data_IF_635137675628
#
_entry.id   IF_635137675628
#
_cell.length_a   1.000
_cell.length_b   1.000
_cell.length_c   1.000
_cell.angle_alpha   90.00
_cell.angle_beta   90.00
_cell.angle_gamma   90.00
#
_symmetry.space_group_name_H-M   'P 1'
#
loop_
_entity.id
_entity.type
_entity.pdbx_description
1 polymer ?
#
# COMPACT_ATOMS: atom_id res chain seq x y z
N UNK A 1 -4.96 22.69 -17.08
CA UNK A 1 -5.69 23.37 -17.90
C UNK A 1 -5.59 24.52 -17.06
N UNK A 2 -6.25 24.69 -16.22
CA UNK A 2 -6.44 25.88 -15.15
C UNK A 2 -5.06 26.81 -15.32
N UNK A 3 -3.59 26.16 -15.22
CA UNK A 3 -2.57 27.05 -14.75
C UNK A 3 -2.44 27.69 -16.31
N UNK A 4 -2.72 27.03 -17.54
CA UNK A 4 -2.53 27.77 -18.95
C UNK A 4 -3.84 28.65 -19.06
N UNK A 5 -5.07 28.33 -18.26
CA UNK A 5 -5.51 29.58 -18.42
C UNK A 5 -5.28 30.87 -17.89
N UNK A 6 -4.60 31.11 -16.21
CA UNK A 6 -4.41 32.35 -16.01
C UNK A 6 -3.08 32.76 -16.64
N UNK A 7 -2.12 31.82 -17.17
CA UNK A 7 -1.20 32.15 -17.89
C UNK A 7 -1.09 33.06 -19.28
N UNK A 8 -2.42 32.53 -19.73
CA UNK A 8 -3.01 33.85 -21.00
C UNK A 8 -3.91 34.70 -20.79
N UNK A 9 -4.76 34.55 -19.40
CA UNK A 9 -5.41 35.75 -18.80
C UNK A 9 -4.59 36.88 -18.30
N UNK A 10 -3.44 36.83 -18.07
CA UNK A 10 -2.62 37.98 -17.51
C UNK A 10 -2.02 38.95 -18.46
N UNK A 11 -1.37 37.88 -20.02
CA UNK A 11 -1.01 38.33 -21.14
C UNK A 11 -2.27 38.60 -21.83
N UNK A 12 -3.01 38.99 -21.28
CA UNK A 12 -4.35 40.25 -22.50
C UNK A 12 -4.60 41.05 -22.24
N UNK A 13 -3.89 42.09 -22.50
CA UNK A 13 -4.08 43.83 -22.34
C UNK A 13 -4.96 44.35 -22.87
N UNK A 14 -5.84 43.66 -23.17
CA UNK A 14 -7.46 43.92 -23.69
C UNK A 14 -8.36 42.76 -23.93
N UNK A 15 -9.16 42.64 -23.31
CA UNK A 15 -10.55 41.76 -24.28
C UNK A 15 -10.84 42.05 -25.30
N UNK A 16 -11.09 41.50 -26.06
CA UNK A 16 -11.65 41.91 -27.68
C UNK A 16 -13.17 41.83 -27.35
N UNK A 17 -14.02 42.64 -27.81
CA UNK A 17 -15.58 42.27 -27.80
C UNK A 17 -15.52 40.92 -28.42
N UNK A 18 -15.70 40.20 -29.36
CA UNK A 18 -15.52 38.70 -29.55
C UNK A 18 -15.22 37.89 -28.54
N UNK A 19 -14.46 38.21 -27.69
CA UNK A 19 -13.88 37.02 -26.58
C UNK A 19 -14.64 37.62 -25.52
N UNK A 20 -14.93 38.54 -25.19
CA UNK A 20 -15.58 38.71 -23.90
C UNK A 20 -16.64 38.01 -23.35
N UNK A 21 -17.70 37.21 -24.03
CA UNK A 21 -18.49 36.24 -24.10
C UNK A 21 -17.90 35.23 -23.25
N UNK A 22 -16.66 34.37 -23.98
CA UNK A 22 -15.71 33.56 -23.76
C UNK A 22 -14.89 33.28 -22.08
N UNK A 23 -14.46 34.72 -22.08
CA UNK A 23 -13.82 35.20 -20.46
C UNK A 23 -15.01 35.32 -19.04
N UNK A 24 -14.32 33.87 -18.16
CA UNK A 24 -15.34 34.25 -16.81
C UNK A 24 -15.12 35.63 -16.40
N UNK A 25 -16.07 36.30 -16.09
CA UNK A 25 -16.07 37.88 -14.97
C UNK A 25 -15.39 37.81 -14.25
N UNK A 26 -14.82 38.99 -13.68
CA UNK A 26 -13.72 39.18 -12.66
C UNK A 26 -14.01 38.61 -11.52
N UNK A 27 -15.27 38.56 -11.50
CA UNK A 27 -15.96 38.03 -10.06
C UNK A 27 -15.64 36.33 -9.80
N UNK A 28 -15.99 35.90 -10.97
CA UNK A 28 -15.50 34.08 -11.46
C UNK A 28 -14.62 33.57 -11.32
N UNK A 29 -13.41 34.79 -11.75
CA UNK A 29 -11.66 34.83 -11.85
C UNK A 29 -11.24 34.67 -10.51
N UNK A 30 -12.24 35.51 -9.38
CA UNK A 30 -11.31 34.88 -7.84
C UNK A 30 -11.63 33.71 -7.47
N UNK A 31 -13.10 33.78 -7.83
CA UNK A 31 -13.51 32.44 -7.20
C UNK A 31 -12.57 31.46 -7.86
N UNK A 32 -12.52 31.16 -9.38
CA UNK A 32 -11.94 29.90 -10.06
C UNK A 32 -9.96 30.10 -9.09
N UNK A 33 -9.81 31.04 -8.66
CA UNK A 33 -8.46 31.36 -8.38
C UNK A 33 -8.31 30.99 -7.02
N UNK A 34 -9.46 31.28 -6.00
CA UNK A 34 -9.22 30.35 -4.51
C UNK A 34 -9.78 28.81 -5.27
N UNK A 35 -10.70 28.32 -5.87
CA UNK A 35 -10.64 26.76 -6.25
C UNK A 35 -9.49 26.12 -6.81
N UNK A 36 -9.18 27.03 -7.66
CA UNK A 36 -7.79 26.09 -8.12
C UNK A 36 -6.54 25.92 -6.65
N UNK A 37 -6.29 26.91 -6.31
CA UNK A 37 -5.38 26.72 -4.93
C UNK A 37 -6.08 25.33 -3.79
N UNK A 38 -7.48 25.35 -3.71
CA UNK A 38 -8.05 24.26 -3.16
C UNK A 38 -7.23 23.03 -3.70
N UNK A 39 -8.19 22.75 -5.49
CA UNK A 39 -7.47 21.85 -6.14
C UNK A 39 -6.03 21.17 -6.32
N UNK A 40 -4.88 22.24 -6.09
CA UNK A 40 -3.76 21.89 -6.13
C UNK A 40 -3.53 21.39 -4.82
N UNK A 41 -4.16 21.87 -3.67
CA UNK A 41 -3.80 20.98 -1.91
C UNK A 41 -4.34 19.77 -2.34
N UNK A 42 -5.87 20.02 -3.07
CA UNK A 42 -6.36 18.18 -2.54
C UNK A 42 -5.18 17.09 -3.74
N UNK A 43 -4.65 17.80 -5.06
CA UNK A 43 -3.88 17.11 -5.92
C UNK A 43 -2.62 16.56 -5.10
N UNK A 44 -1.94 17.61 -4.32
CA UNK A 44 -0.80 17.28 -3.40
C UNK A 44 -0.78 15.71 -2.27
N UNK A 45 -1.95 15.87 -2.22
CA UNK A 45 -2.85 15.08 -1.03
C UNK A 45 -2.72 13.59 -1.28
N UNK A 46 -3.18 13.25 -3.05
CA UNK A 46 -3.47 12.72 -3.94
C UNK A 46 -1.91 11.70 -4.40
N UNK A 47 -1.59 12.82 -4.95
CA UNK A 47 -0.30 12.26 -4.90
C UNK A 47 0.68 11.92 -3.87
N UNK A 48 0.63 12.35 -2.63
CA UNK A 48 0.79 11.54 -2.10
C UNK A 48 0.54 10.56 -1.15
N UNK A 49 -0.81 10.04 -1.58
CA UNK A 49 -1.33 8.88 -0.79
C UNK A 49 -1.25 8.08 -2.45
N UNK A 50 -1.10 8.27 -3.59
CA UNK A 50 -0.28 7.33 -4.54
C UNK A 50 1.26 6.88 -4.40
N UNK A 51 2.30 7.55 -3.06
CA UNK A 51 3.65 6.84 -3.15
C UNK A 51 3.01 5.93 -2.72
N UNK A 52 4.21 4.82 -2.54
CA UNK A 52 4.51 3.41 -2.22
C UNK A 52 4.46 2.96 -0.60
N UNK A 53 5.34 4.72 0.11
CA UNK A 53 5.72 4.14 1.70
C UNK A 53 4.71 4.98 2.45
N UNK A 54 3.70 5.03 2.25
CA UNK A 54 2.21 5.67 3.23
C UNK A 54 1.78 5.02 4.06
N UNK A 55 2.00 5.03 5.28
CA UNK A 55 1.27 4.11 6.65
C UNK A 55 -0.59 4.67 6.77
N UNK A 56 -0.91 3.47 6.70
CA UNK A 56 -2.58 3.49 7.28
C UNK A 56 -2.65 5.12 8.86
N UNK A 57 -1.40 5.06 9.19
CA UNK A 57 -1.78 6.90 10.21
C UNK A 57 -1.58 7.65 9.40
N UNK A 58 -0.55 7.87 8.40
CA UNK A 58 -0.29 8.67 7.46
C UNK A 58 -1.65 8.97 6.77
N UNK A 59 -2.11 8.00 5.97
CA UNK A 59 -3.54 8.22 5.51
C UNK A 59 -4.72 8.86 6.37
N UNK A 60 -4.85 8.78 7.65
CA UNK A 60 -5.67 9.05 8.45
C UNK A 60 -5.61 10.83 8.81
N UNK A 61 -3.82 11.17 9.09
CA UNK A 61 -3.64 12.32 9.34
C UNK A 61 -4.06 13.40 8.15
N UNK A 62 -3.59 12.62 6.85
CA UNK A 62 -4.00 13.32 5.54
C UNK A 62 -5.76 13.96 5.64
N UNK A 63 -6.34 12.53 6.19
CA UNK A 63 -8.06 12.77 5.94
C UNK A 63 -8.31 13.54 6.80
N UNK A 64 -7.86 13.75 8.33
CA UNK A 64 -8.14 14.68 8.93
C UNK A 64 -7.95 15.83 8.88
N UNK A 65 -6.85 16.11 8.19
CA UNK A 65 -6.31 17.84 7.66
C UNK A 65 -6.99 17.71 6.57
N UNK A 66 -7.62 17.45 5.80
CA UNK A 66 -8.50 17.61 4.88
C UNK A 66 -9.99 17.93 5.46
N UNK A 67 -10.29 16.78 5.99
CA UNK A 67 -11.38 17.29 7.00
C UNK A 67 -11.83 18.76 7.49
N UNK A 68 -10.43 19.16 8.10
CA UNK A 68 -10.50 20.13 9.11
C UNK A 68 -10.54 21.26 8.04
N UNK A 69 -9.94 21.30 6.73
CA UNK A 69 -9.68 22.68 5.67
C UNK A 69 -11.02 22.23 5.19
N UNK A 70 -11.86 21.21 4.45
CA UNK A 70 -13.09 20.68 3.69
C UNK A 70 -13.86 20.06 4.56
N UNK A 71 -14.78 20.58 5.66
CA UNK A 71 -16.01 20.32 6.10
C UNK A 71 -16.95 19.11 5.64
N UNK A 72 -17.15 19.82 4.67
CA UNK A 72 -18.37 18.59 3.62
C UNK A 72 -17.73 17.25 3.74
N UNK A 73 -16.40 17.30 3.26
CA UNK A 73 -15.39 16.16 3.05
C UNK A 73 -15.95 14.95 4.57
N UNK A 74 -16.37 15.08 5.20
CA UNK A 74 -16.22 14.44 6.64
C UNK A 74 -17.59 13.41 6.32
N UNK A 75 -18.44 13.66 5.82
CA UNK A 75 -19.59 12.58 5.54
C UNK A 75 -18.55 11.12 4.78
N UNK A 76 -17.14 11.33 4.10
CA UNK A 76 -17.29 10.23 3.04
C UNK A 76 -15.59 9.83 3.22
N UNK A 77 -15.23 10.56 4.22
CA UNK A 77 -13.32 10.79 4.93
C UNK A 77 -13.21 9.94 6.27
N UNK A 78 -14.37 10.94 7.28
CA UNK A 78 -14.60 10.35 8.46
C UNK A 78 -13.88 8.38 8.36
N UNK A 79 -13.18 7.87 10.11
CA UNK A 79 -13.32 6.98 10.42
C UNK A 79 -14.30 5.98 10.00
N UNK A 80 -15.97 6.09 10.41
CA UNK A 80 -17.13 6.20 10.53
C UNK A 80 -18.38 6.36 9.20
N UNK A 81 -17.22 6.22 8.32
CA UNK A 81 -17.93 6.97 6.67
C UNK A 81 -18.46 5.40 6.36
N UNK A 82 -19.48 5.79 5.77
CA UNK A 82 -20.23 4.24 5.32
C UNK A 82 -19.48 3.69 4.18
N UNK A 83 -18.20 4.11 3.58
CA UNK A 83 -17.83 3.78 2.48
C UNK A 83 -16.12 3.06 3.18
N UNK A 84 -16.23 3.09 4.83
CA UNK A 84 -15.13 2.36 5.20
C UNK A 84 -15.86 0.71 5.61
N UNK A 85 -15.22 -0.30 5.31
CA UNK A 85 -15.58 -1.37 5.27
C UNK A 85 -15.16 -2.43 6.39
N UNK A 86 -14.29 -2.24 6.83
CA UNK A 86 -14.20 -2.28 8.12
C UNK A 86 -13.15 -1.59 9.70
N UNK A 87 -14.45 -0.72 9.24
CA UNK A 87 -13.96 0.47 10.76
C UNK A 87 -13.04 0.02 12.02
N UNK A 88 -13.10 -1.36 12.32
CA UNK A 88 -12.62 -1.92 13.76
C UNK A 88 -11.36 -2.23 12.96
N UNK A 89 -11.27 -2.63 12.26
CA UNK A 89 -9.71 -3.24 11.55
C UNK A 89 -9.21 -1.82 11.56
N UNK A 90 -9.54 -0.93 10.16
CA UNK A 90 -8.66 0.36 10.07
C UNK A 90 -8.61 1.21 11.37
N UNK A 91 -9.50 1.30 12.17
CA UNK A 91 -8.85 2.02 13.24
C UNK A 91 -8.23 1.72 13.96
N UNK A 92 -7.97 0.33 14.85
CA UNK A 92 -7.33 -0.93 14.94
C UNK A 92 -6.06 -0.82 14.73
N UNK A 93 -5.89 -0.19 13.17
CA UNK A 93 -4.35 -0.70 12.59
C UNK A 93 -3.70 0.78 12.94
N UNK A 94 -5.15 2.00 12.65
CA UNK A 94 -4.48 3.13 12.83
C UNK A 94 -3.64 3.36 14.50
N UNK A 95 -4.03 2.98 15.55
CA UNK A 95 -4.12 3.23 16.71
C UNK A 95 -2.68 2.37 17.20
N UNK A 96 -2.56 1.21 16.87
CA UNK A 96 -1.31 0.55 17.05
C UNK A 96 -0.62 0.96 16.43
N UNK A 97 -0.32 1.57 15.34
CA UNK A 97 0.85 2.52 14.29
C UNK A 97 0.73 3.83 15.10
N UNK A 98 -0.25 4.26 15.84
CA UNK A 98 0.17 5.43 16.42
C UNK A 98 0.58 5.12 17.88
N UNK A 99 1.21 3.85 18.63
CA UNK A 99 2.02 3.28 19.79
C UNK A 99 0.61 3.22 21.14
N UNK A 100 -0.63 3.45 20.49
CA UNK A 100 -1.63 3.01 21.38
C UNK A 100 -2.52 1.64 21.74
N UNK A 101 -1.58 0.83 21.95
CA UNK A 101 -2.06 -0.86 22.19
C UNK A 101 -3.59 -0.44 22.88
N UNK A 102 -3.12 0.07 24.39
CA UNK A 102 -4.16 0.09 25.38
C UNK A 102 -5.82 0.51 24.97
N UNK A 103 -5.07 1.68 24.16
CA UNK A 103 -7.04 2.10 23.43
C UNK A 103 -7.52 1.97 23.02
N UNK A 104 -7.11 0.21 22.42
CA UNK A 104 -8.09 -0.40 21.26
C UNK A 104 -9.31 -0.98 21.95
N UNK A 105 -10.34 -1.18 22.02
CA UNK A 105 -11.52 -1.09 21.66
C UNK A 105 -11.69 -2.91 21.81
N UNK A 106 -12.68 -3.52 21.94
CA UNK A 106 -13.37 -5.10 21.99
C UNK A 106 -13.01 -5.16 20.61
N UNK A 107 -14.03 -4.65 20.02
CA UNK A 107 -14.05 -5.22 18.20
C UNK A 107 -12.90 -4.50 17.88
N UNK A 108 -12.21 -3.80 18.24
CA UNK A 108 -10.76 -3.51 17.07
C UNK A 108 -9.36 -4.62 17.39
N UNK A 109 -9.43 -4.84 18.86
CA UNK A 109 -8.47 -6.03 19.41
C UNK A 109 -9.08 -7.23 18.88
N UNK A 110 -9.91 -7.78 18.56
CA UNK A 110 -10.35 -8.98 17.94
C UNK A 110 -10.12 -9.29 16.36
N UNK A 111 -10.30 -7.89 15.64
CA UNK A 111 -10.12 -7.10 14.53
C UNK A 111 -8.59 -7.65 14.12
N UNK A 112 -7.34 -7.27 15.00
CA UNK A 112 -6.45 -7.00 14.65
C UNK A 112 -5.71 -7.93 15.01
N UNK A 113 -6.25 -8.78 16.33
CA UNK A 113 -6.08 -10.39 16.92
C UNK A 113 -4.61 -10.83 16.08
N UNK A 114 -4.72 -11.26 14.43
CA UNK A 114 -4.44 -11.85 14.16
C UNK A 114 -2.51 -11.18 13.43
N UNK A 115 -2.54 -9.73 13.88
CA UNK A 115 -1.00 -8.92 13.49
C UNK A 115 -0.69 -8.96 14.53
N UNK A 116 -1.20 -9.09 16.49
CA UNK A 116 -0.15 -9.12 16.94
C UNK A 116 0.28 -10.44 17.81
N UNK A 117 -0.45 -11.31 16.67
CA UNK A 117 0.42 -13.05 17.26
C UNK A 117 1.97 -13.24 16.67
N UNK A 118 2.37 -11.61 15.92
CA UNK A 118 4.30 -11.72 15.85
C UNK A 118 4.98 -11.17 16.78
N UNK A 119 5.18 -11.46 18.06
CA UNK A 119 5.87 -11.21 18.83
C UNK A 119 5.92 -12.82 19.76
N UNK A 120 6.54 -13.36 19.27
CA UNK A 120 7.06 -14.66 20.38
C UNK A 120 7.97 -14.14 21.69
N UNK A 121 7.59 -14.36 22.73
CA UNK A 121 8.76 -13.64 24.13
C UNK A 121 8.33 -12.40 24.29
N UNK A 122 7.28 -11.93 25.50
CA UNK A 122 7.57 -11.86 27.20
C UNK A 122 6.13 -11.64 27.55
N UNK A 123 5.87 -12.33 28.38
CA UNK A 123 5.12 -13.14 28.73
C UNK A 123 5.29 -13.61 30.53
N UNK A 124 5.32 -12.13 31.25
CA UNK A 124 5.07 -12.64 32.78
C UNK A 124 5.67 -12.74 33.62
N UNK A 125 6.44 -11.74 34.89
CA UNK A 125 7.20 -12.48 35.98
C UNK A 125 6.33 -13.14 37.09
N UNK A 126 6.94 -13.98 37.64
CA UNK A 126 6.99 -14.16 39.12
C UNK A 126 5.76 -15.49 39.45
N UNK A 127 6.21 -16.03 40.49
CA UNK A 127 7.18 -17.23 40.89
C UNK A 127 6.83 -18.71 41.14
N UNK A 128 7.21 -19.54 40.55
CA UNK A 128 6.93 -20.77 41.17
C UNK A 128 8.29 -21.95 41.11
N UNK A 129 8.80 -22.15 41.60
CA UNK A 129 10.08 -23.28 41.43
C UNK A 129 9.66 -24.49 42.25
N UNK A 130 10.32 -25.42 42.27
CA UNK A 130 11.59 -26.15 41.18
C UNK A 130 11.61 -27.67 40.44
N UNK A 131 12.35 -27.45 39.34
CA UNK A 131 13.05 -28.55 38.87
C UNK A 131 12.61 -29.97 38.70
N UNK A 132 12.01 -30.86 38.14
CA UNK A 132 13.11 -31.60 37.46
C UNK A 132 13.34 -31.67 35.81
N UNK A 133 14.42 -31.68 35.30
CA UNK A 133 14.61 -32.27 33.61
C UNK A 133 14.41 -33.33 33.59
N UNK A 134 13.44 -33.41 32.56
CA UNK A 134 13.75 -34.92 31.62
C UNK A 134 13.65 -34.29 30.34
N UNK A 135 14.25 -34.74 29.36
CA UNK A 135 14.52 -34.16 28.21
C UNK A 135 13.56 -35.28 27.48
N UNK A 136 12.93 -34.00 26.39
CA UNK A 136 11.63 -34.82 26.02
C UNK A 136 12.16 -35.69 25.14
N UNK A 137 11.65 -36.66 24.19
CA UNK A 137 11.57 -37.59 23.34
C UNK A 137 11.49 -36.74 21.39
N UNK A 138 10.84 -35.00 22.20
CA UNK A 138 11.24 -34.06 20.43
C UNK A 138 12.70 -33.92 20.42
N UNK A 139 13.14 -33.44 21.55
CA UNK A 139 14.92 -32.98 21.70
C UNK A 139 16.28 -33.86 21.37
N UNK A 140 15.55 -35.43 21.22
CA UNK A 140 16.22 -36.61 20.88
C UNK A 140 15.91 -36.27 19.35
N UNK A 141 14.82 -36.37 18.87
CA UNK A 141 14.41 -36.17 17.59
C UNK A 141 15.02 -35.40 16.86
N UNK A 142 15.61 -33.84 17.28
CA UNK A 142 15.41 -32.91 16.66
C UNK A 142 17.14 -33.02 16.54
N UNK A 143 18.35 -33.61 16.99
CA UNK A 143 19.11 -34.15 17.05
C UNK A 143 20.14 -35.17 15.36
N UNK A 144 18.92 -35.78 15.68
CA UNK A 144 19.33 -36.92 14.65
C UNK A 144 19.28 -36.54 12.76
N UNK A 145 18.46 -35.21 12.79
CA UNK A 145 18.02 -34.73 11.26
C UNK A 145 18.64 -33.62 10.96
N UNK A 146 19.80 -33.44 11.68
CA UNK A 146 21.13 -32.49 11.25
C UNK A 146 21.54 -32.47 9.41
N UNK A 147 21.14 -33.45 9.03
CA UNK A 147 21.69 -33.32 7.68
C UNK A 147 20.52 -32.78 6.72
N UNK A 148 20.98 -31.23 6.68
CA UNK A 148 20.89 -30.36 5.64
C UNK A 148 19.81 -30.90 5.07
N UNK A 149 18.32 -30.29 5.13
CA UNK A 149 17.84 -29.82 3.41
C UNK A 149 18.41 -28.19 3.26
N UNK A 150 19.09 -28.56 1.50
CA UNK A 150 19.55 -27.75 0.76
C UNK A 150 18.21 -26.08 0.69
N UNK A 151 19.03 -25.17 1.29
CA UNK A 151 18.05 -23.34 0.74
C UNK A 151 17.96 -23.91 -0.62
N UNK A 152 16.49 -23.99 -0.71
CA UNK A 152 16.03 -23.72 -1.96
C UNK A 152 15.41 -22.05 -2.10
N UNK A 153 16.27 -21.68 -2.69
CA UNK A 153 16.36 -20.11 -2.80
C UNK A 153 14.84 -20.10 -3.70
N UNK A 154 13.98 -19.59 -3.21
CA UNK A 154 12.58 -19.71 -4.28
C UNK A 154 12.65 -18.00 -3.94
N UNK A 155 14.15 -17.37 -4.32
CA UNK A 155 14.03 -15.84 -5.53
C UNK A 155 14.04 -16.94 -6.55
N UNK A 156 13.04 -16.18 -6.97
CA UNK A 156 12.99 -15.93 -8.72
C UNK A 156 13.47 -15.28 -9.27
N UNK A 157 14.83 -15.49 -9.88
CA UNK A 157 15.84 -14.80 -10.38
C UNK A 157 14.84 -13.76 -11.50
N UNK A 158 15.56 -12.87 -11.54
CA UNK A 158 14.79 -11.30 -12.52
C UNK A 158 14.92 -12.29 -13.71
N UNK A 159 15.78 -12.65 -14.63
CA UNK A 159 15.52 -13.79 -15.63
C UNK A 159 14.45 -14.65 -15.79
N UNK A 160 13.90 -15.46 -15.09
CA UNK A 160 13.04 -16.09 -14.89
C UNK A 160 11.43 -15.58 -14.97
N UNK A 161 11.70 -14.46 -14.16
CA UNK A 161 10.22 -13.53 -14.59
C UNK A 161 9.59 -13.28 -16.10
N UNK A 162 11.08 -12.74 -16.53
CA UNK A 162 10.65 -12.28 -17.94
C UNK A 162 10.52 -13.31 -18.77
N UNK A 163 10.84 -13.97 -18.70
CA UNK A 163 10.47 -15.76 -19.26
C UNK A 163 9.73 -16.24 -19.16
N UNK A 164 9.14 -16.77 -17.76
CA UNK A 164 7.57 -16.46 -17.84
C UNK A 164 6.54 -15.84 -18.22
N UNK A 165 6.66 -14.57 -17.60
CA UNK A 165 5.67 -13.28 -18.97
C UNK A 165 5.91 -13.17 -20.30
N UNK A 166 6.86 -13.75 -20.64
CA UNK A 166 6.76 -13.99 -22.25
C UNK A 166 6.58 -15.22 -22.30
N UNK A 167 6.50 -16.65 -21.80
CA UNK A 167 5.91 -17.78 -22.34
C UNK A 167 4.32 -17.38 -21.98
N UNK A 168 3.96 -17.14 -20.90
CA UNK A 168 2.34 -16.54 -20.55
C UNK A 168 1.64 -15.81 -21.73
N UNK A 169 2.05 -14.82 -21.80
CA UNK A 169 1.60 -14.11 -22.96
C UNK A 169 1.49 -14.51 -24.44
N UNK A 170 2.76 -15.16 -24.77
CA UNK A 170 2.68 -15.71 -25.92
C UNK A 170 2.77 -17.33 -26.24
N UNK A 171 2.13 -17.74 -25.44
CA UNK A 171 1.51 -19.24 -25.57
C UNK A 171 1.02 -19.71 -26.65
N UNK A 172 -0.15 -19.05 -26.78
CA UNK A 172 -0.80 -19.40 -28.60
C UNK A 172 0.05 -19.57 -29.71
N UNK A 173 1.66 -18.83 -29.26
CA UNK A 173 2.58 -18.59 -30.34
C UNK A 173 3.33 -20.02 -30.30
N UNK A 174 3.81 -20.38 -29.26
CA UNK A 174 4.19 -21.42 -28.50
C UNK A 174 4.01 -22.65 -28.18
N UNK A 175 3.16 -23.81 -29.55
CA UNK A 175 3.09 -25.07 -29.23
C UNK A 175 4.62 -25.72 -28.46
N UNK A 176 3.54 -26.84 -27.36
CA UNK A 176 4.25 -27.59 -26.03
C UNK A 176 5.78 -28.02 -26.33
N UNK A 177 5.44 -28.90 -27.99
CA UNK A 177 6.53 -29.84 -28.43
C UNK A 177 7.72 -28.82 -29.31
N UNK A 178 7.51 -27.46 -29.05
CA UNK A 178 8.75 -26.24 -29.60
C UNK A 178 9.15 -26.00 -28.26
N UNK A 179 8.71 -25.87 -27.15
CA UNK A 179 9.17 -25.62 -26.13
C UNK A 179 10.14 -26.57 -25.53
N UNK A 180 9.71 -27.72 -25.19
CA UNK A 180 10.52 -29.09 -25.01
C UNK A 180 11.21 -29.26 -25.95
N UNK A 181 11.69 -28.89 -27.68
CA UNK A 181 12.93 -29.07 -28.27
C UNK A 181 13.90 -28.14 -28.00
N UNK A 182 13.49 -26.56 -27.16
CA UNK A 182 14.43 -25.59 -26.95
C UNK A 182 14.87 -26.20 -25.77
N UNK A 183 14.26 -26.80 -24.85
CA UNK A 183 15.33 -26.32 -23.55
C UNK A 183 16.10 -27.94 -23.59
N UNK A 184 15.86 -29.06 -24.29
CA UNK A 184 16.72 -30.01 -24.99
C UNK A 184 18.33 -29.89 -25.65
N UNK A 185 17.47 -28.72 -26.78
CA UNK A 185 19.15 -28.44 -27.33
C UNK A 185 19.71 -27.19 -26.33
N UNK A 186 19.37 -26.12 -25.11
CA UNK A 186 20.03 -25.71 -23.91
C UNK A 186 20.74 -26.63 -23.52
N UNK A 187 20.03 -27.42 -23.04
CA UNK A 187 20.34 -28.66 -22.24
C UNK A 187 21.81 -29.41 -23.03
N UNK A 188 21.66 -29.97 -24.32
CA UNK A 188 22.59 -29.93 -25.05
C UNK A 188 24.11 -29.19 -25.15
N UNK A 189 23.65 -28.15 -25.47
CA UNK A 189 24.71 -26.51 -25.40
C UNK A 189 25.59 -26.34 -24.67
N UNK A 190 25.23 -26.71 -23.19
CA UNK A 190 25.57 -26.66 -21.70
C UNK A 190 26.26 -27.92 -21.41
N UNK A 191 26.48 -28.78 -22.41
CA UNK A 191 27.36 -29.99 -21.86
C UNK A 191 28.61 -30.29 -22.97
N UNK A 192 28.55 -29.20 -23.82
CA UNK A 192 29.95 -29.21 -24.29
C UNK A 192 30.96 -27.84 -23.74
#
# INVERSE_FOLDING_TARGET
>A
MIDRYFSIYAKLDRVDDELADFIPTPRENVRLKELYEDLKNLESLSKKLQTSSVSLLDVRMLFDHVMKHYPTTKAQLAATSTLVKFPDFENGIVKLLAGKPRSLSRGERLAVAKLLQSDGATALDEPEPPATKKRSFAEAALADESAAPEQVDLRLNPMTLETVLFLQYNHKLWDASAVAQAVENNRKKRRL
#
